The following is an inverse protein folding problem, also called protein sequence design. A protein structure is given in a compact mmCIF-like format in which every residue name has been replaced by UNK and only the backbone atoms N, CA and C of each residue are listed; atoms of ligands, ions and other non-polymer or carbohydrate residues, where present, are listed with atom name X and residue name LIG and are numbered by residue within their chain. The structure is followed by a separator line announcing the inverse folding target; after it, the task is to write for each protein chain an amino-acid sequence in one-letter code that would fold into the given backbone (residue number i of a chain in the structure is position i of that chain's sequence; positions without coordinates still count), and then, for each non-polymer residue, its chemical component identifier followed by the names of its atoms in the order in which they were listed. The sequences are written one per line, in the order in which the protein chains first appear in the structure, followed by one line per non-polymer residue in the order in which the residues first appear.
data_IF_692483619871
#
_entry.id   IF_692483619871
#
_cell.length_a   1.000
_cell.length_b   1.000
_cell.length_c   1.000
_cell.angle_alpha   90.00
_cell.angle_beta   90.00
_cell.angle_gamma   90.00
#
_symmetry.space_group_name_H-M   'P 1'
#
loop_
_entity.id
_entity.type
_entity.pdbx_description
1 polymer ?
#
# COMPACT_ATOMS: atom_id res chain seq x y z
N UNK A 1 -27.84 -10.84 -11.39
CA UNK A 1 -28.62 -10.02 -11.89
C UNK A 1 -27.90 -8.28 -12.03
N UNK A 2 -28.01 -7.31 -12.88
CA UNK A 2 -27.72 -6.28 -12.97
C UNK A 2 -26.39 -6.19 -13.57
N UNK A 3 -26.48 -6.15 -15.10
CA UNK A 3 -26.93 -5.20 -15.94
C UNK A 3 -27.33 -3.54 -15.60
N UNK A 4 -26.46 -2.37 -15.90
CA UNK A 4 -26.91 -1.18 -16.54
C UNK A 4 -25.82 -0.94 -17.19
N UNK A 5 -26.25 -1.22 -18.53
CA UNK A 5 -25.35 -0.16 -19.69
C UNK A 5 -25.57 0.55 -20.43
N UNK A 6 -24.53 2.02 -20.45
CA UNK A 6 -25.04 3.15 -21.18
C UNK A 6 -24.08 2.91 -22.13
N UNK A 7 -24.70 3.10 -22.82
CA UNK A 7 -24.29 2.49 -24.26
C UNK A 7 -23.77 4.15 -25.46
N UNK A 8 -23.04 4.50 -26.03
CA UNK A 8 -23.04 5.75 -26.87
C UNK A 8 -21.66 6.87 -27.03
N UNK A 9 -20.88 6.29 -27.18
CA UNK A 9 -19.60 7.22 -27.83
C UNK A 9 -19.53 7.17 -29.17
N UNK A 10 -19.69 8.02 -30.19
CA UNK A 10 -18.91 8.24 -31.19
C UNK A 10 -18.10 9.05 -31.54
N UNK A 11 -17.06 9.09 -32.49
CA UNK A 11 -15.56 9.63 -32.51
C UNK A 11 -15.29 10.80 -33.52
N UNK A 12 -15.30 11.63 -32.41
CA UNK A 12 -14.94 12.70 -33.77
C UNK A 12 -13.60 13.19 -34.64
N UNK A 13 -13.68 12.97 -35.76
CA UNK A 13 -12.66 13.14 -36.51
C UNK A 13 -12.31 14.45 -37.54
N UNK A 14 -10.99 14.41 -37.29
CA UNK A 14 -10.34 15.40 -38.78
C UNK A 14 -10.07 16.80 -38.59
N UNK A 15 -8.31 16.77 -38.90
CA UNK A 15 -8.06 17.71 -39.85
C UNK A 15 -7.73 19.43 -39.32
N UNK A 16 -6.56 19.69 -39.45
CA UNK A 16 -5.69 20.42 -40.59
C UNK A 16 -4.19 21.22 -39.43
N UNK A 17 -3.42 20.55 -40.76
CA UNK A 17 -2.78 21.42 -41.39
C UNK A 17 -1.69 22.13 -41.74
N UNK A 18 -0.51 22.40 -41.85
CA UNK A 18 0.26 23.87 -42.54
C UNK A 18 0.39 25.16 -41.62
N UNK A 19 1.18 25.72 -41.62
CA UNK A 19 2.84 25.76 -42.12
C UNK A 19 3.83 26.74 -41.84
N UNK A 20 5.19 26.46 -42.05
CA UNK A 20 6.14 27.50 -42.72
C UNK A 20 7.08 28.30 -41.20
N UNK A 21 7.58 28.61 -41.38
CA UNK A 21 8.61 30.15 -40.27
C UNK A 21 10.28 29.59 -40.44
N UNK A 22 11.04 30.17 -41.13
CA UNK A 22 12.34 30.14 -41.11
C UNK A 22 12.89 31.44 -40.00
N UNK A 23 14.30 31.17 -39.03
CA UNK A 23 14.83 32.56 -39.06
C UNK A 23 16.17 32.05 -38.15
N UNK A 24 17.25 33.09 -38.31
CA UNK A 24 18.19 32.26 -38.21
C UNK A 24 19.53 32.69 -37.30
N UNK A 25 20.38 31.49 -37.14
CA UNK A 25 21.76 32.46 -36.19
C UNK A 25 22.02 32.87 -35.67
N UNK A 26 23.85 33.16 -35.43
CA UNK A 26 24.21 31.82 -34.42
C UNK A 26 25.03 32.06 -33.43
N UNK A 27 25.80 30.81 -32.46
CA UNK A 27 27.06 31.03 -31.87
C UNK A 27 27.67 29.68 -31.15
N UNK A 28 28.69 29.31 -30.84
CA UNK A 28 29.61 27.99 -30.33
C UNK A 28 28.90 26.81 -30.00
N UNK A 29 30.11 26.10 -30.88
CA UNK A 29 30.05 24.99 -30.59
C UNK A 29 30.79 24.01 -30.07
N UNK A 30 30.58 22.86 -29.62
CA UNK A 30 30.57 22.36 -28.13
C UNK A 30 32.33 21.80 -27.34
N UNK A 31 31.71 22.39 -25.72
CA UNK A 31 32.87 21.57 -25.06
C UNK A 31 32.56 19.99 -25.02
N UNK A 32 34.05 19.15 -25.40
CA UNK A 32 34.48 17.95 -25.00
C UNK A 32 35.40 17.82 -23.68
N UNK A 33 35.48 17.65 -22.56
CA UNK A 33 36.42 17.10 -21.81
C UNK A 33 35.87 15.72 -20.84
N UNK A 34 36.31 14.89 -21.90
CA UNK A 34 37.08 13.77 -21.01
C UNK A 34 36.98 12.91 -19.58
N UNK A 35 36.47 11.95 -19.48
CA UNK A 35 36.70 10.50 -18.56
C UNK A 35 36.88 10.68 -16.66
N UNK A 36 36.23 9.86 -16.27
CA UNK A 36 36.55 9.58 -15.51
C UNK A 36 35.55 9.32 -14.06
N UNK A 37 34.55 8.39 -14.14
CA UNK A 37 34.23 7.25 -12.74
C UNK A 37 33.18 7.18 -13.08
N UNK A 38 33.28 5.28 -13.36
CA UNK A 38 31.91 4.30 -13.17
C UNK A 38 31.91 4.01 -11.88
N UNK A 39 30.60 4.02 -11.76
CA UNK A 39 30.18 3.43 -9.77
C UNK A 39 30.33 2.29 -9.70
N UNK A 40 31.14 1.24 -8.37
CA UNK A 40 31.66 0.27 -8.62
C UNK A 40 30.22 -0.87 -8.86
N UNK A 41 30.66 -1.55 -10.10
CA UNK A 41 29.79 -2.46 -9.80
C UNK A 41 29.86 -3.78 -9.32
N UNK A 42 28.81 -3.91 -8.81
CA UNK A 42 29.10 -5.68 -8.19
C UNK A 42 29.13 -6.57 -9.03
N UNK A 43 30.17 -7.10 -9.04
CA UNK A 43 30.00 -8.35 -9.60
C UNK A 43 29.55 -10.05 -8.57
N UNK A 44 28.64 -9.78 -9.79
CA UNK A 44 28.00 -11.12 -9.15
C UNK A 44 28.61 -12.22 -9.78
N UNK A 45 29.47 -12.94 -9.25
CA UNK A 45 30.22 -14.49 -9.58
C UNK A 45 28.81 -15.36 -9.45
N UNK A 46 28.35 -15.89 -9.84
CA UNK A 46 28.05 -17.58 -9.96
C UNK A 46 28.82 -18.46 -9.54
N UNK A 47 28.68 -19.53 -8.40
CA UNK A 47 29.29 -20.55 -9.17
C UNK A 47 27.99 -21.71 -8.83
N UNK A 48 27.15 -22.09 -10.07
CA UNK A 48 27.33 -23.57 -10.32
C UNK A 48 28.13 -24.39 -9.74
N UNK A 49 27.78 -25.91 -8.48
CA UNK A 49 28.11 -26.85 -8.96
C UNK A 49 29.42 -27.38 -8.16
N UNK A 50 29.63 -28.54 -7.45
CA UNK A 50 30.68 -29.50 -6.74
C UNK A 50 31.50 -28.91 -6.04
N UNK A 51 31.19 -29.64 -4.85
CA UNK A 51 32.18 -30.74 -4.24
C UNK A 51 31.12 -31.44 -3.62
N UNK A 52 30.60 -33.10 -3.45
CA UNK A 52 30.58 -33.73 -2.66
C UNK A 52 31.54 -34.28 -2.15
N UNK A 53 32.17 -34.17 -1.27
CA UNK A 53 32.64 -35.37 0.20
C UNK A 53 33.43 -34.56 0.97
N UNK A 54 33.50 -35.61 2.56
CA UNK A 54 33.76 -35.44 3.64
C UNK A 54 32.58 -35.26 4.80
N UNK A 55 32.15 -36.68 4.73
CA UNK A 55 31.64 -36.78 6.35
C UNK A 55 31.14 -38.71 6.23
N UNK A 56 32.48 -38.81 5.81
CA UNK A 56 32.61 -40.64 6.57
C UNK A 56 33.97 -40.81 7.76
N UNK A 57 33.55 -39.67 8.54
CA UNK A 57 34.57 -39.80 9.37
C UNK A 57 34.13 -39.56 11.25
N UNK A 58 32.93 -39.90 11.68
CA UNK A 58 32.92 -40.06 12.86
C UNK A 58 31.15 -40.71 12.91
N UNK A 59 31.73 -41.91 12.66
CA UNK A 59 31.04 -42.80 12.89
C UNK A 59 29.52 -43.42 14.14
N UNK A 60 29.00 -42.46 14.00
CA UNK A 60 27.23 -42.43 14.60
C UNK A 60 26.55 -43.11 14.15
N UNK A 61 26.27 -44.50 14.61
CA UNK A 61 24.98 -45.12 14.70
C UNK A 61 24.07 -45.28 15.29
N UNK A 62 22.76 -44.63 15.16
CA UNK A 62 22.00 -44.84 16.98
C UNK A 62 21.06 -46.06 16.53
N UNK A 63 21.50 -47.11 17.60
CA UNK A 63 20.21 -47.27 17.97
C UNK A 63 19.59 -47.35 19.53
N UNK A 64 18.05 -47.40 19.15
CA UNK A 64 17.51 -46.84 21.04
C UNK A 64 17.82 -48.54 21.59
N UNK A 65 18.40 -48.25 23.04
CA UNK A 65 17.36 -49.18 23.79
C UNK A 65 17.63 -48.62 25.32
N UNK A 66 16.54 -48.72 26.23
CA UNK A 66 16.46 -48.54 27.18
C UNK A 66 17.45 -49.16 28.41
N UNK A 67 17.66 -48.06 29.36
CA UNK A 67 18.46 -48.51 30.31
C UNK A 67 19.01 -47.46 31.75
N UNK A 68 18.40 -47.48 32.83
CA UNK A 68 18.65 -46.25 33.62
C UNK A 68 19.97 -46.89 34.35
N UNK A 69 21.02 -45.83 34.33
CA UNK A 69 22.21 -46.00 34.89
C UNK A 69 22.12 -44.54 35.97
N UNK A 70 22.57 -44.64 37.34
CA UNK A 70 23.06 -43.31 38.23
C UNK A 70 24.74 -43.47 38.08
N UNK A 71 25.38 -41.99 38.30
CA UNK A 71 26.20 -41.67 38.42
C UNK A 71 27.88 -42.02 38.72
N UNK A 72 28.65 -41.58 38.56
CA UNK A 72 30.04 -41.35 39.49
C UNK A 72 30.75 -40.06 38.63
N UNK A 73 31.12 -39.28 39.20
CA UNK A 73 32.00 -38.42 38.73
C UNK A 73 33.35 -38.15 39.67
N UNK A 74 34.68 -39.17 38.51
CA UNK A 74 35.85 -39.12 38.91
C UNK A 74 36.16 -37.56 38.36
N UNK A 75 36.79 -36.60 39.00
CA UNK A 75 37.72 -35.31 38.23
C UNK A 75 38.40 -35.56 37.44
N UNK A 76 38.65 -34.78 36.40
CA UNK A 76 39.06 -34.63 35.29
C UNK A 76 39.38 -33.15 35.23
N UNK A 77 39.95 -32.50 36.24
CA UNK A 77 40.31 -31.14 35.76
C UNK A 77 40.99 -30.85 34.96
N UNK A 78 40.50 -30.49 33.85
CA UNK A 78 40.57 -29.79 32.76
C UNK A 78 40.84 -28.24 32.47
N UNK A 79 41.81 -27.21 32.78
CA UNK A 79 41.67 -26.19 32.89
C UNK A 79 41.22 -25.38 31.85
N UNK A 80 39.98 -24.39 31.91
CA UNK A 80 39.21 -23.72 31.30
C UNK A 80 40.37 -22.31 31.01
N UNK A 81 40.87 -22.76 29.66
CA UNK A 81 41.45 -21.37 29.05
C UNK A 81 40.02 -20.46 28.80
N UNK A 82 40.00 -18.93 29.37
CA UNK A 82 38.94 -18.22 29.03
C UNK A 82 39.51 -18.19 27.08
N UNK A 83 38.24 -17.83 26.33
CA UNK A 83 37.96 -17.68 25.30
C UNK A 83 38.24 -15.96 25.54
N UNK A 84 39.65 -15.74 24.22
CA UNK A 84 39.92 -14.21 23.87
C UNK A 84 38.20 -13.78 23.27
N UNK A 85 38.36 -12.33 23.50
CA UNK A 85 37.10 -11.94 23.10
C UNK A 85 37.70 -11.51 21.43
N UNK A 86 37.37 -12.40 20.72
CA UNK A 86 37.55 -12.11 19.04
C UNK A 86 35.89 -11.90 18.59
N UNK A 87 35.87 -10.37 18.50
CA UNK A 87 34.74 -9.88 18.20
C UNK A 87 33.79 -10.65 17.24
N UNK A 88 32.77 -11.21 17.39
CA UNK A 88 31.89 -11.17 16.88
C UNK A 88 32.15 -10.86 15.13
N UNK A 89 31.68 -11.19 14.04
CA UNK A 89 31.64 -10.80 12.49
C UNK A 89 30.12 -10.27 12.66
N UNK A 90 30.38 -8.59 12.68
CA UNK A 90 28.99 -8.34 12.06
C UNK A 90 28.27 -8.21 11.17
N UNK A 91 27.22 -9.53 11.74
CA UNK A 91 26.18 -9.91 10.31
C UNK A 91 25.12 -8.70 10.02
N UNK A 92 26.13 -8.17 8.88
CA UNK A 92 25.18 -6.88 8.43
C UNK A 92 24.11 -7.98 7.77
N UNK A 93 22.94 -7.46 8.62
CA UNK A 93 21.05 -8.21 8.38
C UNK A 93 21.12 -7.13 6.63
N UNK A 94 21.37 -7.74 5.79
CA UNK A 94 20.69 -6.81 4.34
C UNK A 94 19.79 -6.51 5.03
N UNK A 95 19.42 -5.45 4.99
CA UNK A 95 18.06 -4.78 5.02
C UNK A 95 17.20 -5.04 4.17
N UNK A 96 16.12 -5.81 4.30
CA UNK A 96 15.32 -5.33 2.70
C UNK A 96 14.97 -4.27 2.48
N UNK A 97 14.48 -3.76 1.05
CA UNK A 97 14.32 -2.96 1.12
C UNK A 97 12.76 -2.51 1.65
N UNK A 98 12.51 -1.40 2.57
CA UNK A 98 11.72 -0.75 3.00
C UNK A 98 10.32 -0.99 1.91
N UNK A 99 8.93 -1.43 2.67
CA UNK A 99 8.40 -1.69 1.32
C UNK A 99 8.04 0.02 0.91
N UNK A 100 8.12 0.38 0.01
CA UNK A 100 7.85 1.62 -0.30
C UNK A 100 6.83 1.94 0.15
N UNK A 101 6.76 2.86 0.56
CA UNK A 101 5.67 3.87 1.94
C UNK A 101 4.07 3.67 0.77
N UNK A 102 2.88 3.81 0.84
CA UNK A 102 1.49 3.66 0.53
C UNK A 102 1.64 4.74 0.37
N UNK A 103 0.25 5.49 -0.75
CA UNK A 103 0.11 6.74 -0.78
C UNK A 103 -1.03 7.57 0.04
N UNK A 104 -1.38 6.47 1.52
CA UNK A 104 -2.37 6.82 2.19
C UNK A 104 -1.65 5.90 3.49
N UNK A 105 -2.20 6.91 4.47
CA UNK A 105 -1.97 6.34 5.85
C UNK A 105 -1.88 4.50 5.81
N UNK A 106 -1.42 4.06 7.44
CA UNK A 106 -1.58 2.47 6.98
C UNK A 106 -3.03 2.03 7.96
N UNK A 107 -3.82 2.72 8.78
CA UNK A 107 -4.77 2.31 9.02
C UNK A 107 -6.37 2.62 7.28
N UNK A 108 -5.78 2.97 6.62
CA UNK A 108 -6.36 2.97 5.36
C UNK A 108 -6.50 1.54 4.63
N UNK A 109 -4.92 1.66 4.28
CA UNK A 109 -4.24 0.39 3.48
C UNK A 109 -4.59 -0.86 4.54
N UNK A 110 -4.63 -1.31 5.89
CA UNK A 110 -5.19 -2.12 6.84
C UNK A 110 -6.74 -2.19 6.89
N UNK A 111 -7.64 -1.63 6.60
CA UNK A 111 -8.99 -1.26 6.35
C UNK A 111 -9.21 -2.17 4.76
N UNK A 112 -9.12 -1.54 4.03
CA UNK A 112 -8.70 -2.47 2.61
C UNK A 112 -8.75 -3.44 2.01
N UNK A 113 -7.50 -3.95 3.26
CA UNK A 113 -6.60 -5.62 3.26
C UNK A 113 -7.67 -6.55 4.16
N UNK A 114 -8.19 -5.55 5.16
CA UNK A 114 -9.20 -6.34 5.88
C UNK A 114 -10.65 -6.96 5.11
N UNK A 115 -11.06 -5.75 4.15
CA UNK A 115 -12.13 -6.64 3.24
C UNK A 115 -12.01 -7.68 1.94
N UNK A 116 -10.12 -7.29 1.40
CA UNK A 116 -10.23 -7.00 0.37
C UNK A 116 -9.52 -9.09 0.96
N UNK A 117 -9.53 -10.47 0.15
CA UNK A 117 -8.60 -11.52 0.61
C UNK A 117 -7.63 -11.29 -0.93
N UNK A 118 -6.30 -11.92 -0.51
CA UNK A 118 -5.18 -12.14 -1.74
C UNK A 118 -5.76 -13.64 -2.07
N UNK A 119 -5.50 -13.93 -3.40
CA UNK A 119 -5.56 -14.68 -4.29
C UNK A 119 -4.55 -14.94 -5.13
N UNK A 120 -3.23 -15.21 -5.16
CA UNK A 120 -2.66 -15.88 -5.82
C UNK A 120 -3.02 -15.94 -7.63
N UNK A 121 -4.08 -16.90 -7.16
CA UNK A 121 -4.11 -17.14 -9.03
C UNK A 121 -5.57 -16.30 -9.46
N UNK A 122 -5.32 -16.34 -10.71
CA UNK A 122 -7.03 -15.49 -10.90
C UNK A 122 -7.87 -16.77 -10.84
N UNK A 123 -9.52 -16.28 -10.10
CA UNK A 123 -10.36 -16.71 -9.69
C UNK A 123 -11.70 -16.08 -10.43
N UNK A 124 -12.97 -16.48 -11.20
CA UNK A 124 -13.93 -16.20 -11.27
C UNK A 124 -14.59 -16.30 -10.35
N UNK A 125 -15.29 -14.88 -9.60
CA UNK A 125 -16.56 -14.95 -8.79
C UNK A 125 -18.20 -14.56 -9.16
N UNK A 126 -18.89 -14.47 -8.50
CA UNK A 126 -20.27 -14.27 -8.63
C UNK A 126 -20.25 -12.67 -9.17
N UNK A 127 -20.52 -12.07 -9.86
CA UNK A 127 -20.13 -11.19 -10.48
C UNK A 127 -18.86 -10.48 -11.28
N UNK A 128 -17.88 -11.31 -11.90
CA UNK A 128 -17.30 -10.46 -12.69
C UNK A 128 -17.54 -10.79 -14.34
N UNK A 129 -18.31 -10.67 -15.03
CA UNK A 129 -19.03 -10.68 -16.33
C UNK A 129 -18.45 -11.90 -17.01
N UNK A 130 -17.50 -12.36 -16.29
CA UNK A 130 -16.33 -13.33 -17.42
C UNK A 130 -15.07 -12.95 -17.36
N UNK A 131 -14.84 -12.08 -16.53
CA UNK A 131 -13.25 -11.66 -16.20
C UNK A 131 -12.94 -12.07 -14.77
N UNK A 132 -11.85 -12.93 -14.91
CA UNK A 132 -11.38 -13.13 -13.39
C UNK A 132 -11.11 -11.71 -12.70
N UNK A 133 -10.84 -12.49 -11.45
CA UNK A 133 -10.37 -11.37 -10.11
C UNK A 133 -9.05 -11.85 -9.91
N UNK A 134 -8.17 -11.34 -9.38
CA UNK A 134 -6.52 -11.98 -8.53
C UNK A 134 -5.97 -10.79 -7.45
N UNK A 135 -5.08 -11.41 -6.69
CA UNK A 135 -4.40 -10.48 -6.21
C UNK A 135 -5.41 -10.40 -4.91
N UNK A 136 -5.11 -8.67 -4.27
CA UNK A 136 -6.03 -7.68 -3.54
C UNK A 136 -7.17 -7.16 -4.47
N UNK A 137 -7.98 -8.21 -5.34
CA UNK A 137 -9.47 -7.62 -5.58
C UNK A 137 -8.88 -7.27 -7.00
N UNK A 138 -7.87 -7.37 -7.63
CA UNK A 138 -7.50 -6.83 -9.10
C UNK A 138 -8.17 -7.41 -10.23
N UNK A 139 -9.43 -6.89 -10.71
CA UNK A 139 -10.64 -7.55 -11.92
C UNK A 139 -9.32 -6.90 -13.04
N UNK A 140 -9.59 -8.57 -13.66
CA UNK A 140 -8.29 -8.95 -15.24
C UNK A 140 -9.28 -7.70 -16.34
N UNK A 141 -8.73 -7.70 -17.40
CA UNK A 141 -9.52 -7.42 -18.45
C UNK A 141 -9.44 -8.27 -19.61
N UNK A 142 -8.93 -9.48 -19.53
CA UNK A 142 -9.20 -10.63 -20.24
C UNK A 142 -9.47 -11.77 -19.12
N UNK A 143 -9.85 -12.86 -19.94
CA UNK A 143 -10.76 -13.99 -19.63
C UNK A 143 -9.67 -14.79 -19.29
N UNK A 144 -8.32 -14.56 -19.31
CA UNK A 144 -7.39 -15.35 -18.85
C UNK A 144 -6.19 -14.28 -18.04
N UNK A 145 -6.37 -13.61 -17.47
CA UNK A 145 -5.63 -12.32 -16.97
C UNK A 145 -4.23 -12.47 -17.73
N UNK A 146 -3.79 -12.88 -18.49
CA UNK A 146 -2.94 -12.57 -19.82
C UNK A 146 -2.35 -11.16 -20.12
N UNK A 147 -2.78 -10.29 -19.19
CA UNK A 147 -2.38 -8.79 -19.68
C UNK A 147 -1.09 -8.37 -18.46
N UNK A 148 -1.59 -9.34 -17.09
CA UNK A 148 -0.30 -9.28 -15.84
C UNK A 148 0.69 -9.55 -16.68
N UNK A 149 1.01 -11.05 -17.66
CA UNK A 149 2.50 -11.22 -18.27
C UNK A 149 2.64 -10.01 -18.69
N UNK A 150 2.16 -8.87 -19.43
CA UNK A 150 2.77 -8.18 -20.29
C UNK A 150 3.10 -6.85 -19.60
N UNK A 151 2.96 -7.29 -18.23
CA UNK A 151 3.71 -6.08 -16.91
C UNK A 151 4.46 -6.89 -16.17
N UNK A 152 5.26 -8.00 -16.55
CA UNK A 152 6.29 -8.60 -15.84
C UNK A 152 5.54 -9.46 -14.34
N UNK A 153 4.44 -9.72 -14.04
CA UNK A 153 3.85 -10.46 -13.25
C UNK A 153 3.89 -12.42 -13.53
N UNK A 154 4.04 -12.79 -12.79
CA UNK A 154 3.64 -14.07 -13.11
C UNK A 154 2.65 -14.19 -12.71
N UNK A 155 2.22 -15.34 -13.00
CA UNK A 155 0.55 -16.07 -12.47
C UNK A 155 1.31 -17.89 -12.19
N UNK A 156 1.13 -18.55 -11.06
CA UNK A 156 0.27 -17.48 -10.26
C UNK A 156 1.58 -16.49 -9.78
N UNK A 157 1.12 -15.17 -9.07
CA UNK A 157 1.91 -13.89 -8.41
C UNK A 157 2.32 -14.36 -6.99
N UNK A 158 3.52 -14.67 -6.54
CA UNK A 158 4.07 -14.55 -5.53
C UNK A 158 3.92 -12.93 -4.51
N UNK A 159 3.70 -13.09 -3.44
CA UNK A 159 3.25 -12.27 -2.13
C UNK A 159 3.77 -10.97 -2.78
N UNK A 160 5.24 -11.20 -2.90
CA UNK A 160 5.90 -9.72 -3.43
C UNK A 160 5.09 -9.19 -4.74
N UNK A 161 4.74 -9.63 -5.66
CA UNK A 161 3.95 -9.31 -6.79
C UNK A 161 2.71 -9.01 -6.23
N UNK A 162 1.95 -9.70 -5.59
CA UNK A 162 0.56 -9.36 -4.80
C UNK A 162 0.70 -8.29 -4.16
N UNK A 163 1.73 -7.47 -3.65
CA UNK A 163 1.55 -6.80 -3.08
C UNK A 163 2.12 -5.47 -3.89
N UNK A 164 2.85 -5.63 -5.05
CA UNK A 164 3.17 -4.58 -5.91
C UNK A 164 1.89 -4.41 -7.02
N UNK A 165 1.07 -5.20 -7.10
CA UNK A 165 -0.19 -5.22 -7.82
C UNK A 165 -1.50 -4.23 -7.06
N UNK A 166 -1.53 -4.40 -5.32
CA UNK A 166 -2.44 -4.32 -4.89
C UNK A 166 -1.74 -2.59 -4.82
N UNK A 167 -0.63 -2.63 -4.79
CA UNK A 167 -0.21 -0.60 -4.51
C UNK A 167 -0.54 -0.05 -5.90
N UNK A 168 -0.41 -0.40 -7.05
CA UNK A 168 -0.75 -0.04 -8.05
C UNK A 168 -2.30 -0.16 -8.71
N UNK A 169 -3.19 -0.82 -7.94
CA UNK A 169 -4.48 -0.78 -7.79
C UNK A 169 -5.16 0.18 -6.65
N UNK A 170 -4.31 0.85 -5.54
CA UNK A 170 -4.41 1.46 -4.38
C UNK A 170 -4.17 3.12 -4.95
N UNK A 171 -3.12 3.22 -5.75
CA UNK A 171 -2.63 4.33 -6.57
C UNK A 171 -3.52 4.83 -7.47
N UNK A 172 -4.03 3.65 -8.17
CA UNK A 172 -5.93 4.08 -8.98
C UNK A 172 -7.36 4.62 -7.92
N UNK A 173 -7.31 4.01 -7.07
CA UNK A 173 -8.15 4.23 -5.69
C UNK A 173 -8.15 5.73 -5.30
N UNK A 174 -7.15 6.31 -5.05
CA UNK A 174 -6.31 7.35 -4.79
C UNK A 174 -6.33 8.66 -5.96
N UNK A 175 -6.12 8.29 -7.03
CA UNK A 175 -6.12 9.20 -8.59
C UNK A 175 -7.67 9.84 -8.72
N UNK A 176 -8.04 8.41 -8.61
CA UNK A 176 -9.57 8.18 -8.80
C UNK A 176 -10.78 9.64 -7.65
N UNK A 177 -10.32 9.39 -6.11
CA UNK A 177 -10.86 10.44 -5.35
C UNK A 177 -10.18 11.71 -5.37
N UNK A 178 -9.13 12.02 -5.95
CA UNK A 178 -8.39 12.88 -5.88
C UNK A 178 -8.92 14.10 -7.23
N UNK A 179 -9.75 13.18 -8.50
CA UNK A 179 -10.26 13.50 -9.53
C UNK A 179 -11.66 13.94 -9.13
N UNK A 180 -12.31 13.65 -7.97
CA UNK A 180 -13.85 13.56 -8.02
C UNK A 180 -14.25 14.56 -7.25
N UNK A 181 -13.34 14.84 -5.85
CA UNK A 181 -13.16 15.69 -4.72
C UNK A 181 -12.86 17.10 -4.96
N UNK A 182 -13.79 18.42 -4.73
CA UNK A 182 -13.20 19.33 -5.19
C UNK A 182 -11.88 20.05 -4.31
N UNK A 183 -11.07 20.82 -4.92
CA UNK A 183 -9.95 21.36 -4.59
C UNK A 183 -10.42 22.18 -3.33
N UNK A 184 -11.58 22.58 -2.67
CA UNK A 184 -12.08 23.27 -1.68
C UNK A 184 -12.32 23.09 -0.46
N UNK A 185 -12.68 21.07 -0.60
CA UNK A 185 -13.08 20.11 0.06
C UNK A 185 -11.63 19.56 1.49
N UNK A 186 -11.35 20.22 2.29
CA UNK A 186 -10.20 19.73 3.45
C UNK A 186 -10.43 18.50 4.15
N UNK A 187 -9.84 17.21 3.11
CA UNK A 187 -10.61 16.11 4.19
C UNK A 187 -8.84 16.29 4.58
N UNK A 188 -8.92 15.81 6.18
CA UNK A 188 -7.55 14.50 7.40
C UNK A 188 -6.99 13.44 6.38
N UNK A 189 -6.53 13.01 6.75
CA UNK A 189 -5.70 11.50 6.39
C UNK A 189 -6.63 10.55 6.32
N UNK A 190 -7.10 9.86 7.59
CA UNK A 190 -8.33 9.17 7.53
C UNK A 190 -9.47 9.19 6.89
N UNK A 191 -10.37 10.72 6.79
CA UNK A 191 -11.57 10.68 5.62
C UNK A 191 -10.86 10.46 4.20
N UNK A 192 -9.72 11.24 4.03
CA UNK A 192 -9.10 10.76 2.83
C UNK A 192 -8.78 8.91 2.20
N UNK A 193 -8.11 8.37 3.38
CA UNK A 193 -7.99 7.11 3.56
C UNK A 193 -9.42 5.88 3.51
N UNK A 194 -10.75 6.69 3.83
CA UNK A 194 -12.00 5.61 4.40
C UNK A 194 -12.61 6.39 2.86
N UNK A 195 -12.12 7.68 2.14
CA UNK A 195 -13.25 7.84 0.81
C UNK A 195 -11.94 6.83 -0.43
N UNK A 196 -11.04 6.58 -0.14
CA UNK A 196 -9.91 5.75 -1.07
C UNK A 196 -10.06 4.02 -0.39
N UNK A 197 -10.26 3.77 -0.11
CA UNK A 197 -11.75 2.40 0.76
C UNK A 197 -12.87 2.17 -0.03
N UNK A 198 -13.55 3.40 -0.26
CA UNK A 198 -14.74 3.38 -0.68
C UNK A 198 -14.71 2.88 -2.18
N UNK A 199 -13.22 4.09 -3.25
CA UNK A 199 -12.98 3.74 -4.18
C UNK A 199 -12.84 2.89 -4.82
N UNK A 200 -11.66 2.35 -3.85
CA UNK A 200 -11.43 1.07 -4.45
C UNK A 200 -12.32 -0.32 -4.68
N UNK A 201 -13.41 -0.24 -3.82
CA UNK A 201 -14.56 -1.37 -3.76
C UNK A 201 -15.69 -1.09 -4.88
N UNK A 202 -15.72 0.84 -5.15
CA UNK A 202 -16.61 0.51 -5.88
C UNK A 202 -16.06 1.18 -7.65
N UNK A 203 -15.44 1.59 -7.15
CA UNK A 203 -14.57 2.67 -8.50
C UNK A 203 -15.31 4.01 -8.69
N UNK A 204 -14.21 4.69 -9.76
CA UNK A 204 -14.92 6.22 -9.55
C UNK A 204 -16.17 6.43 -10.40
N UNK A 205 -16.32 5.84 -11.12
CA UNK A 205 -17.63 6.10 -12.02
C UNK A 205 -19.25 6.27 -11.44
N UNK A 206 -18.95 5.45 -9.95
CA UNK A 206 -19.67 5.85 -8.80
C UNK A 206 -19.82 6.53 -8.12
N UNK A 207 -18.63 7.09 -7.77
CA UNK A 207 -18.06 7.98 -7.14
C UNK A 207 -18.38 8.79 -7.33
N UNK A 208 -17.90 9.44 -8.97
CA UNK A 208 -18.16 10.48 -9.14
C UNK A 208 -19.89 11.00 -9.08
N UNK A 209 -20.82 10.13 -9.86
CA UNK A 209 -22.10 10.68 -9.42
C UNK A 209 -22.77 10.24 -8.52
N UNK A 210 -21.89 10.51 -7.35
CA UNK A 210 -22.91 10.25 -6.03
C UNK A 210 -22.96 11.30 -5.55
N UNK A 211 -24.12 11.17 -4.59
CA UNK A 211 -24.71 12.34 -3.68
C UNK A 211 -23.30 12.94 -2.78
N UNK A 212 -22.88 11.79 -2.43
CA UNK A 212 -21.44 11.67 -1.12
C UNK A 212 -20.67 13.08 -1.83
N UNK A 213 -20.25 12.66 -3.45
CA UNK A 213 -19.20 13.79 -3.95
C UNK A 213 -20.06 14.83 -4.23
N UNK A 214 -21.44 14.84 -4.45
CA UNK A 214 -21.98 16.18 -4.93
C UNK A 214 -21.93 16.90 -3.57
N UNK A 215 -22.50 16.68 -2.80
CA UNK A 215 -22.67 17.03 -1.10
C UNK A 215 -21.06 18.11 -0.72
N UNK A 216 -20.01 16.70 -0.62
CA UNK A 216 -18.90 17.11 0.04
C UNK A 216 -18.38 18.84 -0.80
N UNK A 217 -18.38 18.58 -2.22
CA UNK A 217 -18.26 20.14 -3.04
C UNK A 217 -18.87 21.01 -2.95
N UNK A 218 -20.07 20.80 -2.72
CA UNK A 218 -20.77 22.17 -1.72
C UNK A 218 -20.08 22.79 -0.48
N UNK A 219 -19.42 22.08 -0.12
CA UNK A 219 -18.82 22.51 1.28
C UNK A 219 -19.82 22.33 2.46
N UNK A 220 -20.45 21.16 2.34
CA UNK A 220 -21.34 20.84 3.74
C UNK A 220 -20.46 19.76 4.60
N UNK A 221 -20.72 19.54 5.39
CA UNK A 221 -20.13 18.71 6.80
C UNK A 221 -19.25 17.41 6.23
N UNK A 222 -18.24 17.42 6.15
CA UNK A 222 -17.63 15.72 5.90
C UNK A 222 -18.39 14.90 6.64
N UNK A 223 -18.16 14.64 7.55
CA UNK A 223 -18.58 13.73 8.87
C UNK A 223 -20.13 13.67 8.44
N UNK A 224 -21.26 14.79 8.56
CA UNK A 224 -22.45 14.24 8.24
C UNK A 224 -22.68 13.36 6.77
N UNK A 225 -21.65 14.43 5.80
CA UNK A 225 -22.37 13.58 4.50
C UNK A 225 -21.61 12.76 4.30
N UNK A 226 -20.42 11.38 4.86
CA UNK A 226 -20.17 10.56 4.71
C UNK A 226 -20.97 9.57 5.26
N UNK A 227 -21.85 9.75 6.81
CA UNK A 227 -22.42 9.11 7.28
C UNK A 227 -24.05 9.16 6.46
N UNK A 228 -24.08 9.94 6.47
CA UNK A 228 -25.60 9.91 5.39
C UNK A 228 -25.21 9.49 4.20
N UNK A 229 -24.73 9.14 2.69
CA UNK A 229 -24.48 8.81 1.97
C UNK A 229 -23.84 7.46 1.70
N UNK A 230 -23.14 6.88 2.82
CA UNK A 230 -22.47 5.71 2.35
C UNK A 230 -23.30 4.50 2.61
N UNK A 231 -24.91 4.12 3.22
CA UNK A 231 -25.53 3.11 3.22
C UNK A 231 -26.36 2.76 2.57
N UNK A 232 -25.89 3.73 1.09
CA UNK A 232 -26.77 3.59 -0.07
C UNK A 232 -26.34 2.48 -0.71
N UNK A 233 -24.73 2.46 -0.76
CA UNK A 233 -23.98 1.49 -1.20
C UNK A 233 -23.37 -0.08 -0.59
N UNK A 234 -24.72 -0.69 0.28
CA UNK A 234 -24.44 -1.67 0.78
C UNK A 234 -25.00 -2.47 -0.05
N UNK A 235 -25.91 -2.35 -1.15
CA UNK A 235 -26.67 -3.41 -2.28
C UNK A 235 -25.91 -4.11 -3.75
N UNK A 236 -26.13 -5.29 -3.99
CA UNK A 236 -25.60 -6.17 -4.94
C UNK A 236 -26.92 -7.08 -5.14
N UNK A 237 -27.02 -7.14 -6.50
CA UNK A 237 -28.10 -7.40 -7.03
C UNK A 237 -29.80 -7.07 -7.09
N UNK A 238 -29.58 -5.75 -6.00
CA UNK A 238 -30.97 -5.25 -5.46
C UNK A 238 -31.44 -5.68 -4.42
N UNK A 239 -30.45 -6.63 -3.45
CA UNK A 239 -30.70 -6.57 -2.24
C UNK A 239 -29.25 -6.33 -1.19
N UNK A 240 -29.59 -5.89 0.05
CA UNK A 240 -28.72 -5.65 1.35
C UNK A 240 -27.99 -6.45 1.85
N UNK A 241 -26.22 -6.27 1.36
CA UNK A 241 -25.45 -7.51 1.46
C UNK A 241 -24.96 -7.10 3.33
N UNK A 242 -24.60 -7.59 3.88
CA UNK A 242 -24.02 -8.01 5.30
C UNK A 242 -22.71 -7.54 4.76
N UNK A 243 -22.00 -8.07 4.46
CA UNK A 243 -21.00 -8.20 3.90
C UNK A 243 -20.44 -6.71 4.05
N UNK A 244 -21.25 -5.33 2.74
CA UNK A 244 -21.19 -4.30 2.33
C UNK A 244 -21.68 -3.07 3.86
N UNK A 245 -22.83 -3.98 4.03
CA UNK A 245 -22.89 -2.98 5.40
C UNK A 245 -21.60 -3.15 6.28
N UNK A 246 -20.96 -4.21 6.66
CA UNK A 246 -19.81 -4.14 7.79
C UNK A 246 -19.04 -3.51 6.86
N UNK A 247 -18.61 -3.28 6.37
CA UNK A 247 -17.40 -2.16 4.98
C UNK A 247 -17.86 -0.62 5.20
N UNK A 248 -19.04 -0.06 5.12
CA UNK A 248 -19.40 0.88 4.81
C UNK A 248 -19.11 1.50 6.56
N UNK A 249 -19.46 0.39 7.64
CA UNK A 249 -19.38 0.84 9.09
C UNK A 249 -18.27 1.29 9.19
N UNK A 250 -16.91 0.03 9.06
CA UNK A 250 -15.77 0.03 8.95
C UNK A 250 -15.23 1.25 8.61
N UNK A 251 -15.53 2.01 7.21
CA UNK A 251 -15.04 2.78 6.27
C UNK A 251 -15.49 4.30 7.45
N UNK A 252 -16.51 4.18 8.18
CA UNK A 252 -17.35 5.68 8.77
C UNK A 252 -16.44 5.83 9.92
N UNK A 253 -16.50 4.04 10.93
CA UNK A 253 -15.76 4.69 11.96
C UNK A 253 -13.93 5.41 11.58
N UNK A 254 -13.43 4.53 10.42
CA UNK A 254 -12.22 5.75 9.94
C UNK A 254 -12.44 6.71 9.67
N UNK A 255 -13.28 7.13 8.82
CA UNK A 255 -13.48 8.74 8.42
C UNK A 255 -13.99 9.46 9.62
N UNK A 256 -14.50 9.21 10.80
CA UNK A 256 -15.12 10.43 11.86
C UNK A 256 -13.68 10.35 12.67
N UNK A 257 -12.63 9.82 12.77
CA UNK A 257 -11.45 9.38 13.67
C UNK A 257 -10.43 10.33 13.60
N UNK A 258 -10.12 11.25 14.19
CA UNK A 258 -9.16 12.87 14.48
C UNK A 258 -7.94 11.64 13.93
N UNK A 259 -6.63 11.98 13.66
CA UNK A 259 -5.93 11.78 13.41
C UNK A 259 -4.91 11.99 14.67
N UNK A 260 -4.05 10.65 14.55
CA UNK A 260 -3.33 10.77 16.18
C UNK A 260 -2.14 11.77 16.50
N UNK A 261 -2.75 12.98 16.03
CA UNK A 261 -1.29 14.32 16.00
C UNK A 261 -2.15 15.77 16.31
N UNK A 262 -3.72 15.54 16.35
CA UNK A 262 -4.89 16.37 16.74
C UNK A 262 -5.01 16.58 18.11
N UNK A 263 -4.65 16.42 19.05
CA UNK A 263 -4.81 16.63 20.80
C UNK A 263 -4.89 17.99 20.86
N UNK A 264 -5.96 18.60 20.98
CA UNK A 264 -6.54 19.82 21.19
C UNK A 264 -5.73 20.95 21.74
N UNK A 265 -5.11 21.94 21.36
CA UNK A 265 -4.64 22.82 21.92
C UNK A 265 -6.45 23.43 22.55
N UNK A 266 -6.63 23.00 23.66
CA UNK A 266 -8.23 23.67 24.53
C UNK A 266 -7.99 25.38 24.39
N UNK A 267 -9.13 26.21 24.29
CA UNK A 267 -8.69 27.66 23.81
C UNK A 267 -8.67 27.73 25.64
N UNK A 268 -6.97 28.31 25.80
CA UNK A 268 -7.37 29.05 27.42
C UNK A 268 -7.75 30.28 26.95
N UNK A 269 -9.01 30.63 27.87
CA UNK A 269 -9.83 31.30 27.87
C UNK A 269 -8.95 32.59 28.74
N UNK A 270 -9.29 34.14 28.20
CA UNK A 270 -8.81 34.69 28.45
C UNK A 270 -8.80 35.41 29.85
N UNK A 271 -8.38 35.33 30.96
CA UNK A 271 -8.43 35.59 32.30
C UNK A 271 -8.48 37.21 32.59
N UNK A 272 -9.68 37.52 32.31
CA UNK A 272 -9.66 39.27 32.67
C UNK A 272 -9.61 39.24 34.02
N UNK A 273 -8.54 39.41 34.84
CA UNK A 273 -8.27 39.84 36.55
C UNK A 273 -8.06 41.38 36.31
N UNK A 274 -8.68 41.51 36.68
CA UNK A 274 -9.32 43.77 37.02
C UNK A 274 -8.18 43.80 37.57
N UNK A 275 -7.76 45.46 36.97
CA UNK A 275 -7.15 46.32 37.43
C UNK A 275 -7.71 46.96 38.82
N UNK A 276 -7.56 47.37 39.83
CA UNK A 276 -7.90 48.05 40.99
C UNK A 276 -7.47 47.54 42.27
N UNK A 277 -6.28 48.56 42.97
CA UNK A 277 -6.33 49.11 44.11
C UNK A 277 -4.59 49.52 44.58
N UNK A 278 -4.77 50.58 44.36
CA UNK A 278 -3.89 51.84 45.17
C UNK A 278 -2.29 51.19 45.37
N UNK A 279 -1.38 51.88 45.02
CA UNK A 279 -0.12 52.34 45.61
C UNK A 279 0.09 53.03 46.85
N UNK A 280 0.52 51.92 48.31
CA UNK A 280 0.94 52.78 49.40
C UNK A 280 2.20 53.41 50.04
N UNK A 281 2.74 54.25 49.53
CA UNK A 281 3.59 55.23 50.09
C UNK A 281 4.05 55.32 51.55
N UNK A 282 5.18 54.76 52.09
CA UNK A 282 5.75 54.96 53.14
C UNK A 282 7.22 55.29 53.21
#
# INVERSE_FOLDING_TARGET
MSFFTNRGFEPFSSNFSSSQGFSSNPFCQPFSFDSGSSPPQCLFSRPRALLSAILFQFGFSVEPKFGRVKLSNHGLNLGFARPRNDAAPDISICSLPEPASYPVNTAAVDLIKSFEKFRSEPYLDNGTEGYPTIGWGYKCRKPDCTELLSKSYTLPLSDAQGEKLFREKLQVAVDDVRAVVGKGVDLNENQFGALVSLAYNTGRGNLEKSKLISRLNKGEDQNTVFVEETMDWVHSGGKRVRGLENRREAERQLFVTMPSGAETVAAEQPQEDSEDSECVVC
#
